data_IF_019053600087
#
_entry.id   IF_019053600087
#
_cell.length_a   1.000
_cell.length_b   1.000
_cell.length_c   1.000
_cell.angle_alpha   90.00
_cell.angle_beta   90.00
_cell.angle_gamma   90.00
#
_symmetry.space_group_name_H-M   'P 1'
#
loop_
_entity.id
_entity.type
_entity.pdbx_description
1 polymer ?
#
# COMPACT_ATOMS: atom_id res chain seq x y z
N UNK A 1 36.39 -11.21 -30.46
CA UNK A 1 35.83 -9.85 -30.78
C UNK A 1 34.34 -10.24 -31.25
N UNK A 2 32.83 -10.54 -31.23
CA UNK A 2 31.79 -10.90 -32.32
C UNK A 2 31.65 -9.54 -32.92
N UNK A 3 32.19 -8.94 -33.98
CA UNK A 3 32.08 -7.62 -35.03
C UNK A 3 30.87 -7.90 -35.77
N UNK A 4 29.71 -7.79 -35.83
CA UNK A 4 28.92 -7.31 -37.35
C UNK A 4 27.55 -7.91 -37.03
N UNK A 5 26.57 -7.79 -36.06
CA UNK A 5 25.09 -7.61 -36.20
C UNK A 5 24.72 -6.78 -35.08
N UNK A 6 24.20 -5.75 -35.15
CA UNK A 6 23.31 -5.08 -33.91
C UNK A 6 22.44 -5.67 -33.85
N UNK A 7 22.32 -5.82 -32.14
CA UNK A 7 21.01 -6.48 -31.73
C UNK A 7 20.14 -5.21 -31.40
N UNK A 8 18.50 -5.50 -31.89
CA UNK A 8 18.22 -4.46 -31.51
C UNK A 8 16.86 -4.63 -30.43
N UNK A 9 15.97 -4.10 -29.67
CA UNK A 9 15.32 -4.44 -28.48
C UNK A 9 14.44 -5.36 -28.52
N UNK A 10 13.77 -5.65 -30.24
CA UNK A 10 13.35 -6.68 -30.69
C UNK A 10 14.07 -7.76 -30.46
N UNK A 11 14.53 -8.41 -30.49
CA UNK A 11 15.78 -9.56 -30.45
C UNK A 11 15.67 -10.37 -29.20
N UNK A 12 15.05 -9.37 -28.20
CA UNK A 12 15.33 -9.92 -26.50
C UNK A 12 13.30 -10.17 -26.58
N UNK A 13 13.31 -11.83 -26.53
CA UNK A 13 11.83 -12.48 -26.08
C UNK A 13 11.80 -11.79 -24.58
N UNK A 14 9.89 -11.24 -24.42
CA UNK A 14 9.60 -10.99 -23.11
C UNK A 14 10.33 -11.76 -21.90
N UNK A 15 9.95 -13.14 -21.83
CA UNK A 15 10.78 -14.51 -20.99
C UNK A 15 11.94 -14.54 -20.83
N UNK A 16 13.22 -14.10 -21.83
CA UNK A 16 13.94 -13.98 -22.05
C UNK A 16 14.45 -12.73 -21.19
N UNK A 17 13.88 -11.51 -21.10
CA UNK A 17 14.16 -9.92 -20.35
C UNK A 17 13.79 -10.06 -18.26
N UNK A 18 13.02 -11.21 -18.44
CA UNK A 18 12.18 -11.64 -17.13
C UNK A 18 13.21 -12.46 -16.28
N UNK A 19 13.61 -12.90 -17.03
CA UNK A 19 15.06 -14.51 -16.57
C UNK A 19 15.73 -13.75 -15.97
N UNK A 20 16.94 -12.72 -16.79
CA UNK A 20 17.85 -11.68 -16.61
C UNK A 20 17.68 -11.11 -15.36
N UNK A 21 16.43 -10.39 -15.10
CA UNK A 21 15.80 -9.42 -14.32
C UNK A 21 15.60 -10.55 -12.91
N UNK A 22 15.01 -11.54 -13.54
CA UNK A 22 14.75 -12.51 -11.84
C UNK A 22 16.22 -12.68 -10.97
N UNK A 23 17.08 -13.12 -11.76
CA UNK A 23 18.70 -13.74 -11.76
C UNK A 23 19.13 -12.58 -11.01
N UNK A 24 19.05 -11.09 -11.51
CA UNK A 24 19.76 -10.35 -10.68
C UNK A 24 19.31 -9.62 -9.39
N UNK A 25 18.07 -9.87 -9.38
CA UNK A 25 17.21 -9.18 -8.13
C UNK A 25 17.43 -10.64 -6.91
N UNK A 26 17.37 -11.87 -7.65
CA UNK A 26 18.07 -12.63 -6.14
C UNK A 26 19.60 -12.83 -5.88
N UNK A 27 20.08 -11.84 -6.80
CA UNK A 27 21.91 -11.60 -6.39
C UNK A 27 22.69 -12.88 -7.22
N UNK A 28 22.14 -13.60 -7.72
CA UNK A 28 22.69 -14.47 -8.62
C UNK A 28 23.88 -14.16 -9.67
N UNK A 29 23.73 -13.06 -9.79
CA UNK A 29 24.63 -12.22 -10.98
C UNK A 29 24.17 -10.65 -11.04
N UNK A 30 25.54 -9.90 -10.90
CA UNK A 30 25.27 -8.57 -11.14
C UNK A 30 24.55 -8.33 -12.40
N UNK A 31 23.90 -6.90 -12.85
CA UNK A 31 24.07 -6.66 -14.15
C UNK A 31 24.80 -6.57 -14.94
N UNK A 32 26.40 -6.41 -14.59
CA UNK A 32 26.91 -5.89 -15.56
C UNK A 32 27.57 -7.67 -16.23
N UNK A 33 27.95 -8.37 -15.34
CA UNK A 33 28.14 -9.81 -15.25
C UNK A 33 26.56 -10.76 -16.29
N UNK A 34 25.58 -10.11 -15.69
CA UNK A 34 24.40 -10.68 -16.70
C UNK A 34 24.71 -10.18 -17.93
N UNK A 35 25.04 -8.82 -18.47
CA UNK A 35 25.64 -8.14 -19.58
C UNK A 35 26.59 -9.52 -20.30
N UNK A 36 27.70 -9.53 -19.65
CA UNK A 36 28.49 -10.34 -19.83
C UNK A 36 28.53 -11.82 -20.28
N UNK A 37 27.62 -12.52 -20.00
CA UNK A 37 27.28 -13.72 -19.87
C UNK A 37 26.59 -14.18 -20.79
N UNK A 38 25.32 -13.31 -21.04
CA UNK A 38 24.22 -13.28 -22.02
C UNK A 38 24.64 -12.46 -23.64
N UNK A 39 25.66 -11.85 -23.14
CA UNK A 39 26.45 -10.89 -24.38
C UNK A 39 25.21 -10.09 -25.04
N UNK A 40 25.03 -9.34 -23.79
CA UNK A 40 23.97 -8.07 -24.39
C UNK A 40 24.34 -6.82 -24.74
N UNK A 41 24.68 -6.46 -25.97
CA UNK A 41 25.28 -5.48 -26.55
C UNK A 41 25.93 -3.77 -26.16
N UNK A 42 24.03 -3.44 -25.50
CA UNK A 42 23.95 -2.15 -24.62
C UNK A 42 24.62 -2.11 -23.32
N UNK A 43 24.91 -1.74 -22.89
CA UNK A 43 25.53 -1.17 -21.48
C UNK A 43 24.44 -1.00 -21.01
N UNK A 44 23.72 -0.35 -20.60
CA UNK A 44 22.29 0.18 -19.95
C UNK A 44 21.10 -0.86 -20.26
N UNK A 45 21.26 -1.99 -21.26
CA UNK A 45 20.14 -2.69 -21.38
C UNK A 45 19.33 -3.53 -20.30
N UNK A 46 20.02 -3.89 -19.68
CA UNK A 46 19.90 -4.37 -18.69
C UNK A 46 19.63 -4.14 -17.67
N UNK A 47 20.00 -2.91 -17.07
CA UNK A 47 19.74 -1.50 -16.13
C UNK A 47 17.87 -1.50 -16.53
N UNK A 48 17.94 -1.41 -18.18
CA UNK A 48 16.54 -0.46 -18.69
C UNK A 48 15.46 -1.90 -18.17
N UNK A 49 15.66 -3.20 -18.23
CA UNK A 49 14.86 -4.09 -18.11
C UNK A 49 15.01 -4.20 -16.63
N UNK A 50 15.62 -3.99 -15.73
CA UNK A 50 15.59 -4.01 -14.10
C UNK A 50 14.66 -3.08 -13.59
N UNK A 51 14.52 -1.17 -14.46
CA UNK A 51 13.45 -0.62 -14.80
C UNK A 51 12.24 -0.49 -15.12
N UNK A 52 12.19 -1.39 -15.81
CA UNK A 52 10.34 -1.67 -16.27
C UNK A 52 9.95 -3.13 -16.01
N UNK A 53 10.60 -4.02 -15.22
CA UNK A 53 9.97 -5.13 -15.24
C UNK A 53 10.25 -5.72 -13.70
N UNK A 54 11.66 -5.08 -13.14
CA UNK A 54 11.82 -5.06 -11.79
C UNK A 54 11.24 -4.88 -10.53
N UNK A 55 11.11 -5.18 -9.64
CA UNK A 55 10.15 -5.30 -8.54
C UNK A 55 10.64 -4.01 -7.18
N UNK A 56 11.91 -4.01 -7.52
CA UNK A 56 12.49 -2.74 -7.08
C UNK A 56 11.94 -1.29 -7.72
N UNK A 57 11.45 -0.25 -6.86
CA UNK A 57 11.47 0.94 -7.37
C UNK A 57 12.64 2.01 -7.78
N UNK A 58 12.70 1.70 -9.02
CA UNK A 58 14.30 2.82 -9.81
C UNK A 58 13.63 3.52 -9.94
N UNK A 59 12.84 4.38 -10.30
CA UNK A 59 12.19 5.59 -10.46
C UNK A 59 12.24 6.71 -9.81
N UNK A 60 12.93 7.15 -8.33
CA UNK A 60 13.35 7.66 -7.76
C UNK A 60 15.00 7.57 -7.87
N UNK A 61 15.34 7.12 -9.04
CA UNK A 61 17.01 7.39 -8.90
C UNK A 61 17.22 8.00 -10.58
N UNK A 62 16.04 8.61 -11.80
CA UNK A 62 15.99 9.07 -12.69
C UNK A 62 15.53 10.45 -12.79
N UNK A 63 15.70 11.48 -11.91
CA UNK A 63 14.81 12.70 -11.39
C UNK A 63 16.11 13.24 -11.51
N UNK A 64 17.34 13.16 -11.54
CA UNK A 64 18.62 13.80 -11.48
C UNK A 64 18.23 15.33 -11.86
N UNK A 65 17.49 15.66 -12.09
CA UNK A 65 16.51 17.39 -12.39
C UNK A 65 15.75 17.84 -11.20
N UNK A 66 15.95 17.23 -10.45
CA UNK A 66 15.20 17.70 -8.87
C UNK A 66 16.55 18.04 -7.83
N UNK A 67 16.60 19.55 -7.26
CA UNK A 67 17.62 20.27 -6.58
C UNK A 67 17.07 18.84 -5.39
N UNK A 68 18.37 18.58 -4.49
CA UNK A 68 18.55 17.64 -3.37
C UNK A 68 18.30 18.48 -1.85
N UNK A 69 16.65 18.77 -2.42
CA UNK A 69 15.96 19.17 -0.89
C UNK A 69 15.81 17.62 -0.45
N UNK A 70 16.65 17.33 0.88
CA UNK A 70 16.64 15.96 2.06
C UNK A 70 15.19 16.93 2.88
N UNK A 71 13.95 16.85 2.43
CA UNK A 71 13.20 16.61 3.14
C UNK A 71 13.00 15.08 3.84
N UNK A 72 13.29 14.73 4.90
CA UNK A 72 13.48 13.53 5.30
C UNK A 72 11.85 12.77 5.19
N UNK A 73 11.41 12.58 4.68
CA UNK A 73 9.90 12.22 4.78
C UNK A 73 9.84 10.91 4.15
N UNK A 74 10.18 10.33 5.25
CA UNK A 74 9.06 8.95 5.17
C UNK A 74 8.52 8.58 4.11
N UNK A 75 9.45 7.64 3.02
CA UNK A 75 8.13 6.60 2.44
C UNK A 75 7.31 6.04 3.19
N UNK A 76 6.34 6.35 3.56
CA UNK A 76 5.45 5.90 4.40
C UNK A 76 5.42 4.31 4.34
N UNK A 77 6.16 3.79 5.26
CA UNK A 77 5.84 1.99 5.23
C UNK A 77 5.01 1.83 5.80
N UNK A 78 3.37 0.79 4.74
CA UNK A 78 2.92 0.35 5.31
C UNK A 78 2.91 0.57 7.34
N UNK A 79 2.15 1.22 8.36
CA UNK A 79 2.67 1.13 9.59
C UNK A 79 3.06 -0.20 10.45
N UNK A 80 4.25 -0.64 10.63
CA UNK A 80 4.38 -2.28 11.45
C UNK A 80 3.06 -3.11 12.17
N UNK A 81 2.63 -3.75 12.07
CA UNK A 81 1.33 -4.23 12.33
C UNK A 81 1.28 -3.89 14.13
N UNK A 82 2.19 -3.84 14.83
CA UNK A 82 1.73 -3.62 16.05
C UNK A 82 2.07 -2.01 16.55
N UNK A 83 1.98 -1.05 15.50
CA UNK A 83 2.35 0.81 15.38
C UNK A 83 0.37 0.70 15.38
N UNK A 84 -0.10 -0.82 14.41
CA UNK A 84 -1.52 -0.43 14.06
C UNK A 84 -2.64 -0.94 15.38
N UNK A 85 -1.71 -1.94 15.92
CA UNK A 85 -2.36 -2.45 17.20
C UNK A 85 -2.77 -1.35 18.59
N UNK A 86 -1.79 -1.13 18.30
CA UNK A 86 -1.26 0.10 19.50
C UNK A 86 -2.18 1.39 19.38
N UNK A 87 -2.24 1.66 17.95
CA UNK A 87 -3.67 2.75 17.74
C UNK A 87 -5.05 2.54 18.02
N UNK A 88 -4.86 1.10 17.66
CA UNK A 88 -6.73 0.85 17.43
C UNK A 88 -6.87 0.42 19.20
N UNK A 89 -5.94 -0.15 20.02
CA UNK A 89 -6.32 0.05 21.31
C UNK A 89 -6.31 0.72 22.19
N UNK A 90 -5.49 1.83 21.79
CA UNK A 90 -6.04 3.17 22.66
C UNK A 90 -7.15 4.11 21.84
N UNK A 91 -8.06 3.41 20.54
CA UNK A 91 -9.53 4.17 20.14
C UNK A 91 -10.28 3.42 20.60
N UNK A 92 -9.94 2.49 21.14
CA UNK A 92 -11.19 0.93 22.02
C UNK A 92 -11.03 1.64 23.29
N UNK A 93 -10.16 1.87 23.90
CA UNK A 93 -10.04 2.72 25.50
C UNK A 93 -10.61 4.14 25.53
N UNK A 94 -10.62 4.84 24.33
CA UNK A 94 -11.31 6.37 24.24
C UNK A 94 -12.62 5.69 24.41
N UNK A 95 -13.33 5.21 23.28
CA UNK A 95 -14.71 5.06 22.96
C UNK A 95 -15.49 4.01 24.35
N UNK A 96 -14.61 3.30 24.87
CA UNK A 96 -15.47 2.90 26.12
C UNK A 96 -15.54 3.58 27.46
N UNK A 97 -14.05 4.51 27.38
CA UNK A 97 -14.01 5.99 28.48
C UNK A 97 -15.55 6.65 28.17
N UNK A 98 -15.81 6.76 26.99
CA UNK A 98 -16.58 7.94 26.74
C UNK A 98 -18.35 7.19 26.60
N UNK A 99 -18.21 5.83 26.32
CA UNK A 99 -18.73 5.22 26.69
C UNK A 99 -19.67 4.83 28.28
N UNK A 100 -18.66 4.85 29.45
CA UNK A 100 -18.77 4.78 30.52
C UNK A 100 -19.05 6.39 31.20
N UNK A 101 -18.51 7.22 30.62
CA UNK A 101 -18.99 8.50 30.81
C UNK A 101 -20.37 9.10 30.73
N UNK A 102 -20.55 8.49 29.26
CA UNK A 102 -22.16 8.61 29.03
C UNK A 102 -23.32 8.45 29.86
N UNK A 103 -23.26 6.64 30.13
CA UNK A 103 -23.68 5.76 31.14
C UNK A 103 -23.97 6.87 32.52
N UNK A 104 -22.89 7.36 33.19
CA UNK A 104 -22.85 8.22 34.19
C UNK A 104 -23.91 9.42 33.81
N UNK A 105 -23.84 10.07 33.41
CA UNK A 105 -24.52 11.52 32.63
C UNK A 105 -25.96 11.00 32.71
N UNK A 106 -26.43 9.38 32.16
CA UNK A 106 -27.53 9.52 32.08
C UNK A 106 -28.03 9.03 33.25
N UNK A 107 -27.19 8.11 33.89
CA UNK A 107 -27.69 7.49 35.32
C UNK A 107 -27.84 8.95 36.04
N UNK A 108 -27.12 9.70 36.28
CA UNK A 108 -27.64 11.34 37.01
C UNK A 108 -28.76 11.85 36.67
N UNK A 109 -29.10 11.74 35.39
CA UNK A 109 -29.83 12.67 34.63
C UNK A 109 -31.41 12.13 35.37
N UNK A 110 -31.46 10.43 35.15
CA UNK A 110 -32.34 9.64 35.65
C UNK A 110 -32.87 9.72 36.99
N UNK A 111 -31.37 9.86 37.62
CA UNK A 111 -31.92 9.73 39.44
C UNK A 111 -31.97 11.17 40.26
N UNK A 112 -31.74 12.34 39.67
CA UNK A 112 -31.65 13.66 40.43
C UNK A 112 -32.68 14.21 39.55
N UNK A 113 -33.09 13.96 37.94
CA UNK A 113 -34.03 14.91 37.32
C UNK A 113 -34.96 14.76 36.70
N UNK A 114 -35.22 12.86 37.20
CA UNK A 114 -36.38 11.64 36.69
C UNK A 114 -36.43 11.82 34.96
N UNK A 115 -35.30 12.05 34.30
CA UNK A 115 -35.76 12.46 32.65
C UNK A 115 -35.58 10.76 32.20
N UNK A 116 -36.43 10.51 32.01
CA UNK A 116 -36.41 9.06 31.59
C UNK A 116 -35.92 9.38 29.44
N UNK A 117 -34.78 9.04 29.52
CA UNK A 117 -34.10 8.87 28.18
C UNK A 117 -34.14 7.60 27.41
N UNK A 118 -35.46 7.68 27.04
CA UNK A 118 -35.37 6.20 26.41
C UNK A 118 -35.22 6.07 24.59
N UNK A 119 -34.18 5.12 24.50
CA UNK A 119 -34.01 5.22 23.03
C UNK A 119 -35.51 5.26 22.08
N UNK A 120 -35.49 6.17 21.10
CA UNK A 120 -37.14 6.40 20.57
C UNK A 120 -36.73 4.73 19.80
N UNK A 121 -38.28 4.07 20.27
CA UNK A 121 -38.51 2.66 19.59
C UNK A 121 -38.64 2.84 18.10
N UNK A 122 -37.74 2.23 17.21
CA UNK A 122 -38.11 1.89 16.09
C UNK A 122 -39.34 1.93 15.73
N UNK A 123 -39.82 3.38 14.73
CA UNK A 123 -41.16 3.26 14.73
C UNK A 123 -41.28 1.72 13.67
N UNK A 124 -42.86 1.46 14.32
CA UNK A 124 -43.51 0.25 13.75
C UNK A 124 -44.09 0.88 12.21
N UNK A 125 -43.17 -0.62 11.29
CA UNK A 125 -43.93 0.21 9.70
C UNK A 125 -45.46 -0.02 9.95
N UNK A 126 -46.12 0.86 9.28
CA UNK A 126 -47.14 1.08 8.83
C UNK A 126 -47.86 -0.07 8.07
N UNK A 127 -48.29 -1.12 8.30
CA UNK A 127 -49.16 -2.28 7.74
C UNK A 127 -49.76 -1.54 6.82
N UNK A 128 -49.50 -1.96 5.33
CA UNK A 128 -49.91 -1.63 3.80
C UNK A 128 -51.31 -2.05 4.04
N UNK A 129 -52.21 -1.31 3.98
CA UNK A 129 -53.98 -2.08 3.72
C UNK A 129 -53.87 -2.71 2.57
N UNK A 130 -54.41 -3.88 2.82
CA UNK A 130 -54.85 -5.11 1.81
C UNK A 130 -56.26 -4.23 0.96
N UNK A 131 -55.47 -3.46 -0.64
CA UNK A 131 -57.08 -3.12 -1.11
C UNK A 131 -58.09 -4.36 -1.56
N UNK A 132 -59.08 -4.28 -0.86
CA UNK A 132 -60.01 -5.42 -1.37
C UNK A 132 -60.87 -4.94 -2.51
N UNK A 133 -60.72 -6.08 -3.52
CA UNK A 133 -61.38 -6.08 -4.54
C UNK A 133 -62.92 -6.21 -4.83
#
# INVERSE_FOLDING_TARGET
>A
MNSGKRRSQRDYTLAFKLSVVDQVEKGELSYKEAQRRYGIQGRSTVLVWLRKHGRQDWSQGASIREPRNRSMTEPTLPPTPEQRIKELEEQLVLSNQKAQFFEAVVNVLKNDYGVSIVKKRPGKSSRKGKSKT
#
